data_IF_623998328110
#
_entry.id   IF_623998328110
#
_cell.length_a   1.000
_cell.length_b   1.000
_cell.length_c   1.000
_cell.angle_alpha   90.00
_cell.angle_beta   90.00
_cell.angle_gamma   90.00
#
_symmetry.space_group_name_H-M   'P 1'
#
loop_
_entity.id
_entity.type
_entity.pdbx_description
1 polymer ?
#
# COMPACT_ATOMS: atom_id res chain seq x y z
N UNK A 1 -15.10 -7.50 -12.42
CA UNK A 1 -13.98 -7.28 -13.87
C UNK A 1 -15.14 -8.06 -14.97
N UNK A 2 -14.83 -7.40 -16.18
CA UNK A 2 -15.45 -8.32 -17.19
C UNK A 2 -15.36 -9.54 -17.39
N UNK A 3 -15.91 -10.56 -18.11
CA UNK A 3 -15.39 -11.55 -17.86
C UNK A 3 -14.73 -12.41 -19.54
N UNK A 4 -14.88 -11.27 -20.44
CA UNK A 4 -14.37 -11.44 -21.63
C UNK A 4 -13.85 -10.41 -22.18
N UNK A 5 -13.12 -10.91 -23.11
CA UNK A 5 -12.56 -9.47 -23.87
C UNK A 5 -13.69 -9.24 -24.92
N UNK A 6 -12.90 -7.72 -25.35
CA UNK A 6 -14.15 -7.51 -26.66
C UNK A 6 -13.88 -8.53 -27.66
N UNK A 7 -14.82 -9.28 -28.53
CA UNK A 7 -14.80 -10.19 -29.53
C UNK A 7 -13.90 -9.72 -31.04
N UNK A 8 -13.47 -8.67 -31.04
CA UNK A 8 -12.90 -8.29 -32.04
C UNK A 8 -11.17 -8.14 -31.58
N UNK A 9 -10.73 -8.45 -30.61
CA UNK A 9 -9.77 -8.23 -30.40
C UNK A 9 -9.01 -9.17 -30.79
N UNK A 10 -7.60 -9.20 -30.87
CA UNK A 10 -6.78 -10.52 -31.60
C UNK A 10 -6.55 -11.04 -30.50
N UNK A 11 -6.14 -10.85 -29.02
CA UNK A 11 -5.73 -10.57 -28.17
C UNK A 11 -6.55 -11.40 -26.81
N UNK A 12 -5.92 -12.44 -25.67
CA UNK A 12 -6.78 -12.41 -24.76
C UNK A 12 -7.13 -11.66 -24.16
N UNK A 13 -8.42 -11.61 -23.38
CA UNK A 13 -8.47 -10.92 -21.89
C UNK A 13 -7.29 -10.31 -21.06
N UNK A 14 -6.42 -11.21 -20.51
CA UNK A 14 -5.26 -11.00 -19.69
C UNK A 14 -4.11 -10.53 -20.25
N UNK A 15 -3.76 -11.20 -22.00
CA UNK A 15 -3.03 -9.90 -22.62
C UNK A 15 -3.51 -8.22 -22.74
N UNK A 16 -4.72 -8.35 -22.97
CA UNK A 16 -4.78 -7.18 -22.91
C UNK A 16 -5.03 -6.39 -21.64
N UNK A 17 -5.08 -6.86 -20.40
CA UNK A 17 -5.08 -6.51 -19.06
C UNK A 17 -3.55 -6.16 -18.77
N UNK A 18 -2.40 -7.12 -19.18
CA UNK A 18 -1.76 -7.14 -19.32
C UNK A 18 -0.73 -5.89 -20.17
N UNK A 19 -1.07 -5.62 -21.58
CA UNK A 19 -0.66 -4.33 -21.93
C UNK A 19 -1.64 -3.42 -21.34
N UNK A 20 -2.78 -3.36 -21.20
CA UNK A 20 -3.38 -2.33 -20.35
C UNK A 20 -2.63 -1.29 -19.27
N UNK A 21 -2.05 -2.23 -18.08
CA UNK A 21 -1.22 -1.95 -17.31
C UNK A 21 0.19 -1.62 -17.07
N UNK A 22 0.82 -2.00 -18.49
CA UNK A 22 2.16 -1.65 -19.23
C UNK A 22 2.09 0.10 -19.89
N UNK A 23 1.07 0.25 -20.27
CA UNK A 23 0.66 1.29 -20.68
C UNK A 23 0.44 2.54 -19.69
N UNK A 24 -0.43 2.11 -18.78
CA UNK A 24 -0.35 2.75 -17.39
C UNK A 24 0.81 2.90 -17.10
N UNK A 25 1.81 2.38 -16.66
CA UNK A 25 3.03 2.38 -15.75
C UNK A 25 4.17 3.05 -16.65
N UNK A 26 4.17 2.73 -17.70
CA UNK A 26 4.87 4.01 -19.12
C UNK A 26 4.79 5.19 -19.16
N UNK A 27 3.60 5.32 -18.93
CA UNK A 27 2.66 6.86 -19.50
C UNK A 27 2.56 7.80 -19.03
N UNK A 28 2.00 7.29 -17.59
CA UNK A 28 1.96 7.79 -16.41
C UNK A 28 3.38 8.84 -14.92
N UNK A 29 3.11 9.54 -15.25
CA UNK A 29 4.63 10.56 -14.31
C UNK A 29 4.01 10.28 -13.06
N UNK A 30 4.94 9.62 -11.77
CA UNK A 30 4.71 9.94 -11.16
C UNK A 30 5.93 10.17 -9.67
N UNK A 31 5.25 11.51 -8.42
CA UNK A 31 6.60 11.54 -7.30
C UNK A 31 6.18 10.44 -6.58
N UNK A 32 7.14 10.59 -5.77
CA UNK A 32 7.55 9.58 -4.83
C UNK A 32 8.66 10.17 -3.47
N UNK A 33 7.51 10.87 -2.79
CA UNK A 33 8.27 11.61 -1.73
C UNK A 33 8.45 10.23 -0.53
N UNK A 34 9.41 10.27 0.61
CA UNK A 34 9.59 9.84 1.53
C UNK A 34 9.52 10.42 2.65
N UNK A 35 8.25 10.07 3.60
CA UNK A 35 7.86 11.11 4.66
C UNK A 35 8.77 10.20 6.09
N UNK A 36 9.68 11.07 6.36
CA UNK A 36 10.38 10.61 7.63
C UNK A 36 10.02 11.57 8.79
N UNK A 37 9.89 10.44 10.30
CA UNK A 37 9.19 11.44 11.44
C UNK A 37 10.63 11.34 12.12
N UNK A 38 10.73 12.39 13.51
CA UNK A 38 11.59 12.21 14.34
C UNK A 38 11.37 10.90 15.10
N UNK A 39 10.49 10.08 15.26
CA UNK A 39 10.23 8.88 16.00
C UNK A 39 10.63 7.92 15.09
N UNK A 40 11.31 7.95 13.95
CA UNK A 40 11.56 6.34 13.07
C UNK A 40 10.44 6.12 12.41
N UNK A 41 9.15 6.92 12.13
CA UNK A 41 8.00 6.66 11.09
C UNK A 41 8.95 6.73 9.89
N UNK A 42 8.95 5.94 8.86
CA UNK A 42 9.15 6.23 7.36
C UNK A 42 8.34 5.42 6.68
N UNK A 43 7.78 6.08 5.39
CA UNK A 43 6.75 5.35 4.53
C UNK A 43 6.61 6.80 3.30
N UNK A 44 6.30 6.02 2.09
CA UNK A 44 6.69 6.60 0.99
C UNK A 44 5.23 7.39 0.17
N UNK A 45 4.81 8.22 -0.37
CA UNK A 45 3.78 9.01 -0.51
C UNK A 45 3.93 9.17 -2.03
N UNK A 46 3.01 8.45 -3.35
CA UNK A 46 3.21 8.58 -4.10
C UNK A 46 1.94 9.32 -4.66
N UNK A 47 2.51 9.94 -5.79
CA UNK A 47 1.19 11.01 -5.89
C UNK A 47 1.85 11.29 -7.77
N UNK A 48 0.45 11.21 -8.83
CA UNK A 48 0.65 11.86 -10.08
C UNK A 48 -0.26 12.76 -10.27
N UNK A 49 -0.43 13.38 -11.61
CA UNK A 49 -1.42 13.56 -12.29
C UNK A 49 -2.97 12.54 -12.79
N UNK A 50 -2.63 11.88 -13.27
CA UNK A 50 -3.06 10.39 -13.81
C UNK A 50 -4.05 10.26 -12.76
N UNK A 51 -5.14 10.08 -13.28
CA UNK A 51 -6.56 9.13 -12.42
C UNK A 51 -5.92 7.99 -12.41
N UNK A 52 -5.08 7.15 -12.38
CA UNK A 52 -4.56 5.90 -12.65
C UNK A 52 -3.07 5.43 -11.70
N UNK A 53 -2.91 6.33 -10.89
CA UNK A 53 -1.46 6.31 -10.08
C UNK A 53 -2.25 5.19 -9.32
N UNK A 54 -2.96 5.25 -8.72
CA UNK A 54 -3.08 3.56 -7.70
C UNK A 54 -3.24 2.49 -8.12
N UNK A 55 -3.16 1.87 -9.91
CA UNK A 55 -3.09 1.06 -10.23
C UNK A 55 -1.80 0.03 -9.81
N UNK A 56 -0.78 0.80 -10.06
CA UNK A 56 1.04 0.72 -9.10
C UNK A 56 0.91 -0.54 -7.98
N UNK A 57 -0.10 -0.57 -7.25
CA UNK A 57 -0.80 -1.37 -6.14
C UNK A 57 -0.32 -2.50 -6.92
N UNK A 58 -1.18 -3.00 -7.96
CA UNK A 58 -0.83 -4.06 -8.41
C UNK A 58 0.12 -5.04 -8.76
N UNK A 59 1.06 -4.21 -9.53
CA UNK A 59 3.12 -3.82 -8.70
C UNK A 59 3.93 -4.01 -7.93
N UNK A 60 3.31 -3.81 -6.44
CA UNK A 60 3.48 -2.67 -5.17
C UNK A 60 5.09 -3.08 -4.91
N UNK A 61 5.44 -4.78 -5.61
CA UNK A 61 6.75 -5.00 -5.45
C UNK A 61 7.86 -4.49 -6.30
N UNK A 62 7.73 -3.49 -7.06
CA UNK A 62 8.49 -3.00 -8.40
C UNK A 62 9.11 -1.57 -7.34
N UNK A 63 8.18 -1.13 -6.31
CA UNK A 63 7.98 -0.01 -5.50
C UNK A 63 8.64 -0.06 -4.29
N UNK A 64 9.10 -1.50 -3.50
CA UNK A 64 9.26 -1.76 -2.14
C UNK A 64 10.34 -1.90 -2.35
N UNK A 65 11.48 -1.18 -1.34
CA UNK A 65 12.93 -0.99 -1.11
C UNK A 65 13.04 -0.80 0.31
N UNK A 66 13.61 -1.86 1.50
CA UNK A 66 13.90 -3.70 0.29
C UNK A 66 12.28 -4.09 0.47
N UNK A 67 12.40 -5.19 -0.40
CA UNK A 67 11.48 -6.20 -0.46
C UNK A 67 11.49 -6.98 1.04
N UNK A 68 11.00 -7.52 1.76
CA UNK A 68 10.52 -8.59 3.26
C UNK A 68 9.57 -9.23 3.18
N UNK A 69 9.60 -10.47 3.86
CA UNK A 69 8.52 -11.76 4.00
C UNK A 69 7.63 -11.20 4.60
N UNK A 70 8.03 -10.04 5.95
CA UNK A 70 6.84 -9.51 6.23
C UNK A 70 5.78 -8.26 5.08
N UNK A 71 6.27 -8.27 3.58
CA UNK A 71 5.16 -7.38 3.32
C UNK A 71 5.35 -5.86 3.34
N UNK A 72 4.40 -5.92 3.22
CA UNK A 72 4.31 -3.58 3.67
C UNK A 72 2.93 -3.40 3.95
N UNK A 73 2.76 -2.56 4.54
CA UNK A 73 1.72 -1.12 4.41
C UNK A 73 1.60 -0.45 3.29
N UNK A 74 -0.16 -0.38 2.60
CA UNK A 74 -0.63 0.53 1.84
C UNK A 74 -1.65 0.75 1.80
N UNK A 75 -1.62 2.36 1.53
CA UNK A 75 -2.91 2.83 1.38
C UNK A 75 -2.89 3.57 -0.32
N UNK A 76 -4.52 3.46 -0.40
CA UNK A 76 -5.14 3.97 -1.75
C UNK A 76 -6.37 4.96 -1.69
N UNK A 77 -6.02 6.36 -0.88
CA UNK A 77 -6.99 7.15 0.06
C UNK A 77 -8.05 8.19 -1.68
N UNK A 78 -7.48 7.84 -2.19
CA UNK A 78 -7.74 8.21 -3.88
C UNK A 78 -7.08 7.67 -4.55
N UNK A 79 -7.97 8.37 -6.04
CA UNK A 79 -6.97 7.73 -7.20
C UNK A 79 -5.61 7.78 -7.92
N UNK A 80 -5.27 9.20 -7.26
CA UNK A 80 -3.84 9.77 -7.63
C UNK A 80 -3.21 9.97 -6.84
N UNK A 81 -3.30 8.75 -5.66
CA UNK A 81 -2.18 9.14 -4.09
C UNK A 81 -1.97 7.70 -3.37
N UNK A 82 -1.11 6.68 -3.55
CA UNK A 82 -0.86 6.06 -3.02
C UNK A 82 0.22 5.91 -1.74
N UNK A 83 0.07 5.49 -0.79
CA UNK A 83 0.88 5.32 0.68
C UNK A 83 1.62 4.03 0.99
N UNK A 84 2.71 3.94 0.82
CA UNK A 84 3.08 2.20 0.98
C UNK A 84 4.55 2.48 2.18
N UNK A 85 4.59 1.77 2.61
CA UNK A 85 6.03 1.22 3.37
C UNK A 85 6.40 -0.73 3.86
N UNK A 86 7.20 -0.61 3.42
CA UNK A 86 7.85 -1.86 3.92
C UNK A 86 8.09 -1.85 5.00
N UNK A 87 7.53 -3.38 5.72
CA UNK A 87 7.78 -3.82 6.66
C UNK A 87 8.96 -4.51 7.53
N UNK A 88 9.89 -3.67 7.92
CA UNK A 88 10.99 -3.95 8.65
C UNK A 88 11.07 -4.06 9.83
N UNK A 89 10.67 -3.96 10.76
CA UNK A 89 10.67 -3.56 12.17
C UNK A 89 9.35 -3.24 12.84
N UNK A 90 9.67 -3.28 14.44
CA UNK A 90 7.91 -2.73 15.31
C UNK A 90 8.02 -1.39 15.06
N UNK A 91 8.55 -1.17 14.51
CA UNK A 91 8.55 0.43 13.87
C UNK A 91 7.66 0.89 12.90
N UNK A 92 6.66 0.14 12.23
CA UNK A 92 5.68 -0.06 11.70
C UNK A 92 4.05 0.41 12.13
N UNK A 93 3.92 -0.06 13.83
CA UNK A 93 3.02 0.22 14.39
C UNK A 93 2.48 1.90 14.37
N UNK A 94 4.31 2.49 14.19
CA UNK A 94 3.83 4.51 14.72
C UNK A 94 3.74 4.70 13.47
N UNK A 95 4.22 3.58 11.98
CA UNK A 95 4.30 4.21 10.62
C UNK A 95 2.52 4.25 10.10
N UNK A 96 1.65 2.69 10.75
CA UNK A 96 0.72 2.26 10.88
C UNK A 96 -0.50 3.95 10.86
N UNK A 97 0.21 4.20 12.35
CA UNK A 97 -0.85 5.65 12.82
C UNK A 97 -1.01 6.63 11.56
N UNK A 98 0.28 7.33 11.40
CA UNK A 98 0.75 8.30 10.39
C UNK A 98 -0.30 8.35 9.49
N UNK A 99 0.12 6.76 8.63
CA UNK A 99 -0.39 6.63 7.07
C UNK A 99 -1.93 6.95 7.43
N UNK A 100 -2.77 5.83 8.57
CA UNK A 100 -3.97 6.58 8.71
C UNK A 100 -4.69 6.98 9.15
N UNK A 101 -3.74 8.51 9.48
CA UNK A 101 -4.53 9.96 9.58
C UNK A 101 -4.16 10.30 8.30
N UNK A 102 -2.52 10.07 7.40
CA UNK A 102 -3.43 10.84 6.15
C UNK A 102 -4.19 10.31 5.34
N UNK A 103 -4.48 9.07 5.16
CA UNK A 103 -4.99 8.15 4.30
C UNK A 103 -6.40 8.50 4.71
N UNK A 104 -6.79 8.84 5.61
CA UNK A 104 -8.33 9.25 6.24
C UNK A 104 -8.43 11.20 5.77
N UNK A 105 -7.01 12.08 6.01
CA UNK A 105 -6.99 13.25 5.10
C UNK A 105 -7.22 13.18 3.71
N UNK A 106 -6.30 12.37 2.71
CA UNK A 106 -6.30 12.91 1.57
C UNK A 106 -7.66 11.48 0.57
N UNK A 107 -8.33 10.70 1.49
CA UNK A 107 -9.88 10.13 1.18
C UNK A 107 -11.36 11.60 1.14
N UNK A 108 -10.93 12.36 2.48
CA UNK A 108 -11.22 13.69 2.46
C UNK A 108 -11.38 14.92 1.28
N UNK A 109 -10.63 14.79 0.77
CA UNK A 109 -10.05 15.75 0.02
C UNK A 109 -11.17 16.01 -1.53
N UNK A 110 -11.61 14.96 -2.10
CA UNK A 110 -12.53 14.76 -2.86
C UNK A 110 -11.85 15.55 -4.22
N UNK A 111 -12.63 15.20 -5.58
CA UNK A 111 -13.19 13.88 -6.37
C UNK A 111 -12.41 12.98 -6.45
N UNK A 112 -12.76 11.77 -6.33
CA UNK A 112 -11.88 10.81 -6.72
C UNK A 112 -10.81 10.13 -5.46
N UNK A 113 -11.85 10.06 -4.38
CA UNK A 113 -11.58 9.48 -3.22
C UNK A 113 -11.92 7.98 -3.30
N UNK A 114 -10.96 7.04 -3.01
CA UNK A 114 -11.02 5.75 -3.13
C UNK A 114 -11.53 4.50 -1.86
N UNK A 115 -10.49 4.57 -1.17
CA UNK A 115 -10.48 4.02 0.20
C UNK A 115 -9.66 4.61 1.32
N UNK A 116 -10.41 5.08 2.68
CA UNK A 116 -8.85 5.43 3.72
C UNK A 116 -8.59 4.15 4.51
N UNK A 117 -8.59 2.94 4.19
CA UNK A 117 -8.21 1.65 4.95
C UNK A 117 -7.14 1.46 4.35
N UNK A 118 -6.41 1.34 5.61
CA UNK A 118 -4.77 0.90 5.51
C UNK A 118 -5.40 -0.63 5.13
N UNK A 119 -3.88 -1.53 4.37
CA UNK A 119 -3.80 -2.69 3.97
C UNK A 119 -2.15 -3.40 4.07
N UNK A 120 -2.90 -5.05 4.73
CA UNK A 120 -1.64 -5.32 5.12
C UNK A 120 -1.25 -5.73 3.63
N UNK A 121 -0.67 -5.75 2.48
CA UNK A 121 -0.26 -6.47 1.73
C UNK A 121 1.47 -7.10 2.00
N UNK A 122 0.52 -8.26 1.19
CA UNK A 122 2.04 -9.88 1.50
C UNK A 122 1.42 -10.44 0.16
N UNK A 123 3.03 -11.00 -0.52
CA UNK A 123 2.39 -11.85 -1.90
C UNK A 123 1.52 -11.54 -2.85
N UNK A 124 1.09 -10.30 -2.82
CA UNK A 124 0.17 -9.93 -4.12
C UNK A 124 -1.67 -9.83 -3.41
N UNK A 125 -1.47 -9.96 -1.79
CA UNK A 125 -2.39 -10.03 -1.37
C UNK A 125 -2.98 -9.01 -0.15
N UNK A 126 -4.16 -8.44 -0.30
CA UNK A 126 -4.49 -7.39 0.52
C UNK A 126 -5.46 -7.97 2.08
N UNK A 127 -4.63 -7.35 3.11
CA UNK A 127 -5.60 -8.07 4.32
C UNK A 127 -5.86 -6.66 4.93
N UNK A 128 -6.77 -6.55 4.79
CA UNK A 128 -7.34 -4.73 5.84
C UNK A 128 -7.14 -5.08 7.03
N UNK A 129 -6.87 -3.66 7.35
CA UNK A 129 -6.09 -3.76 8.60
C UNK A 129 -6.98 -2.09 9.32
N UNK A 130 -7.91 -2.76 10.07
CA UNK A 130 -9.51 -1.84 10.03
C UNK A 130 -8.67 -0.75 11.59
N UNK A 131 -9.13 0.40 10.94
CA UNK A 131 -8.56 1.42 12.00
C UNK A 131 -9.05 2.63 11.94
N UNK A 132 -9.94 3.22 13.09
CA UNK A 132 -10.56 4.19 13.59
C UNK A 132 -9.98 5.32 14.04
N UNK A 133 -9.86 6.66 13.43
CA UNK A 133 -9.51 7.64 13.66
C UNK A 133 -10.54 8.67 14.24
N UNK A 134 -10.46 9.01 15.55
CA UNK A 134 -10.89 10.03 16.22
C UNK A 134 -10.48 10.97 16.86
N UNK A 135 -11.23 11.95 17.15
CA UNK A 135 -10.80 13.11 18.40
C UNK A 135 -9.81 13.06 19.12
N UNK A 136 -9.86 11.18 19.99
CA UNK A 136 -9.25 11.15 21.01
C UNK A 136 -7.61 10.25 20.48
N UNK A 137 -7.58 10.20 19.03
CA UNK A 137 -6.52 9.75 18.56
C UNK A 137 -6.95 8.50 17.51
N UNK A 138 -5.59 7.44 17.17
CA UNK A 138 -5.94 6.29 16.37
C UNK A 138 -5.83 5.30 17.05
N UNK A 139 -7.20 4.35 17.17
CA UNK A 139 -7.74 3.47 17.74
C UNK A 139 -7.31 1.81 16.46
N UNK A 140 -6.53 1.36 16.15
CA UNK A 140 -6.13 0.64 15.52
C UNK A 140 -6.82 -1.57 16.20
N UNK A 141 -7.19 -1.96 15.26
CA UNK A 141 -8.11 -3.26 15.83
C UNK A 141 -7.41 -4.81 14.41
N UNK A 142 -5.75 -5.03 14.82
CA UNK A 142 -5.36 -5.97 14.39
C UNK A 142 -5.98 -6.97 14.01
N UNK A 143 -5.83 -7.46 12.40
CA UNK A 143 -6.67 -8.78 12.32
C UNK A 143 -5.62 -9.97 12.70
N UNK A 144 -5.85 -11.39 13.33
CA UNK A 144 -5.58 -12.05 14.11
C UNK A 144 -4.20 -12.86 13.02
N UNK A 145 -4.40 -12.67 11.62
CA UNK A 145 -3.49 -12.98 10.73
C UNK A 145 -2.21 -11.86 10.55
N UNK A 146 -2.35 -10.64 10.64
CA UNK A 146 -1.68 -9.66 10.89
C UNK A 146 -0.79 -9.72 12.07
N UNK A 147 -1.52 -9.70 13.11
CA UNK A 147 -0.59 -10.05 14.31
C UNK A 147 0.49 -11.67 14.68
N UNK A 148 -0.07 -12.55 14.12
CA UNK A 148 0.29 -14.10 13.94
C UNK A 148 1.50 -13.75 13.19
N UNK A 149 1.17 -13.60 11.76
CA UNK A 149 1.73 -13.58 10.49
C UNK A 149 2.61 -12.33 10.13
N UNK A 150 3.18 -11.39 10.82
CA UNK A 150 3.63 -10.36 10.97
C UNK A 150 4.17 -9.72 12.30
N UNK A 151 3.36 -9.08 13.19
CA UNK A 151 3.87 -8.41 14.68
C UNK A 151 4.41 -9.48 15.61
N UNK A 152 4.32 -10.55 15.29
CA UNK A 152 4.88 -11.90 16.46
C UNK A 152 5.99 -12.41 15.69
N UNK A 153 6.51 -11.71 14.67
CA UNK A 153 7.27 -12.48 13.90
C UNK A 153 8.33 -11.69 13.74
N UNK A 154 8.00 -10.42 13.81
CA UNK A 154 9.25 -9.40 14.09
C UNK A 154 9.57 -8.79 15.73
N UNK A 155 8.62 -9.22 17.20
CA UNK A 155 8.96 -9.51 18.05
C UNK A 155 10.23 -10.63 18.16
N UNK A 156 9.62 -11.87 18.08
CA UNK A 156 10.66 -12.60 17.98
C UNK A 156 12.09 -12.24 17.55
N UNK A 157 13.38 -12.51 17.89
CA UNK A 157 14.57 -11.85 17.80
C UNK A 157 15.20 -12.96 16.91
N UNK A 158 15.52 -12.01 15.54
CA UNK A 158 16.22 -12.61 15.03
C UNK A 158 17.17 -13.74 15.20
N UNK A 159 17.65 -14.92 15.05
CA UNK A 159 18.13 -15.88 14.98
C UNK A 159 19.14 -15.71 14.52
N UNK A 160 19.50 -14.93 13.91
CA UNK A 160 20.98 -14.19 13.59
C UNK A 160 21.37 -12.95 13.70
N UNK A 161 22.17 -12.68 15.24
CA UNK A 161 22.94 -11.81 15.38
C UNK A 161 24.12 -12.24 14.75
N UNK A 162 24.57 -10.65 14.10
CA UNK A 162 26.15 -10.73 13.19
C UNK A 162 27.39 -11.67 14.52
N UNK A 163 28.41 -12.20 14.13
CA UNK A 163 29.16 -12.48 14.48
C UNK A 163 30.26 -11.09 14.68
#
# INVERSE_FOLDING_TARGET
MPIEAPKQWPITLDEAFALALTNVLEQDEVDTETLELDDGTRFHVMVGDSFFVTSRLLVLEQHLEPITPMGALVAVPNRHTMLYAPIVDLTIVDTLQAMAILAQRRHAEGPGSLSPTLYWWRDGRLTALPVEVDDDGVRFFPPSEFVEGCLERLAKPSAYGPN
#
